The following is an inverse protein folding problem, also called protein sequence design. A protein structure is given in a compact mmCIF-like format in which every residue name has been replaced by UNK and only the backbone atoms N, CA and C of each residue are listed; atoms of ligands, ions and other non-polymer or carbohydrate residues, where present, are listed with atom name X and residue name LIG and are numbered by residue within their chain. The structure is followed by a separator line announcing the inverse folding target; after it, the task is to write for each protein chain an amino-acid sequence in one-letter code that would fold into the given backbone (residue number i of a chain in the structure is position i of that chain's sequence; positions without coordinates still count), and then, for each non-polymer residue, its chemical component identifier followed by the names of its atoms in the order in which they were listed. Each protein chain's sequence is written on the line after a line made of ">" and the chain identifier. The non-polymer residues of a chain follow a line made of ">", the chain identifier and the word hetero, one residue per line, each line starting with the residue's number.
data_IF_068442260634
#
_entry.id   IF_068442260634
#
_cell.length_a   1.000
_cell.length_b   1.000
_cell.length_c   1.000
_cell.angle_alpha   90.00
_cell.angle_beta   90.00
_cell.angle_gamma   90.00
#
_symmetry.space_group_name_H-M   'P 1'
#
loop_
_entity.id
_entity.type
_entity.pdbx_description
1 polymer ?
#
# COMPACT_ATOMS: atom_id res chain seq x y z
N UNK A 1 3.27 12.87 -0.24
CA UNK A 1 2.14 12.95 0.70
C UNK A 1 2.18 11.82 1.79
N UNK A 2 2.17 11.65 3.30
CA UNK A 2 2.39 11.39 4.30
C UNK A 2 0.88 11.13 4.92
N UNK A 3 -0.22 10.23 5.19
CA UNK A 3 -0.94 10.07 5.95
C UNK A 3 -1.93 8.40 6.13
N UNK A 4 -2.77 8.56 6.56
CA UNK A 4 -3.53 6.74 7.06
C UNK A 4 -4.43 6.83 6.11
N UNK A 5 -4.33 5.37 5.30
CA UNK A 5 -5.19 5.02 4.25
C UNK A 5 -6.56 5.85 3.79
N UNK A 6 -7.60 5.64 5.47
CA UNK A 6 -8.52 6.66 5.26
C UNK A 6 -8.52 7.90 4.96
N UNK A 7 -7.76 8.23 5.54
CA UNK A 7 -7.81 10.18 5.40
C UNK A 7 -7.03 10.37 4.05
N UNK A 8 -6.49 9.75 3.44
CA UNK A 8 -6.11 9.77 1.82
C UNK A 8 -7.15 9.49 1.03
N UNK A 9 -7.98 8.65 1.63
CA UNK A 9 -8.83 8.38 0.38
C UNK A 9 -10.35 9.22 0.24
N UNK A 10 -10.06 9.76 1.49
CA UNK A 10 -11.46 10.70 2.12
C UNK A 10 -10.85 12.33 0.85
N UNK A 11 -10.02 12.49 0.98
CA UNK A 11 -9.68 13.94 0.77
C UNK A 11 -8.89 13.25 -1.06
N UNK A 12 -8.24 12.02 -1.46
CA UNK A 12 -9.08 11.79 -2.98
C UNK A 12 -10.58 11.96 -3.47
N UNK A 13 -11.38 11.74 -2.63
CA UNK A 13 -12.96 11.80 -3.12
C UNK A 13 -13.37 12.95 -2.99
N UNK A 14 -12.98 14.05 -2.02
CA UNK A 14 -13.02 15.45 -2.07
C UNK A 14 -13.03 16.14 -3.17
N UNK A 15 -11.58 15.10 -4.02
CA UNK A 15 -11.14 15.92 -4.88
C UNK A 15 -9.89 16.91 -4.41
N UNK A 16 -9.46 17.20 -2.77
CA UNK A 16 -8.62 18.15 -2.68
C UNK A 16 -7.33 17.65 -2.93
N UNK A 17 -7.24 15.84 -3.34
CA UNK A 17 -5.76 15.39 -3.52
C UNK A 17 -5.73 14.85 -5.03
N UNK A 18 -5.32 15.20 -5.98
CA UNK A 18 -4.97 14.26 -6.41
C UNK A 18 -3.96 13.40 -7.13
N UNK A 19 -4.52 12.02 -7.11
CA UNK A 19 -3.61 10.81 -6.96
C UNK A 19 -2.92 10.32 -8.73
N UNK A 20 -3.17 11.11 -9.57
CA UNK A 20 -2.96 11.07 -11.08
C UNK A 20 -1.55 10.86 -11.41
N UNK A 21 -0.63 11.52 -10.63
CA UNK A 21 0.61 11.88 -10.85
C UNK A 21 1.56 11.02 -9.90
N UNK A 22 1.29 9.92 -9.05
CA UNK A 22 1.66 8.89 -8.09
C UNK A 22 2.61 8.06 -9.24
N UNK A 23 3.59 8.00 -8.65
CA UNK A 23 4.48 7.36 -8.93
C UNK A 23 5.03 6.50 -8.33
N UNK A 24 5.13 6.55 -7.04
CA UNK A 24 5.86 5.26 -6.03
C UNK A 24 4.56 5.40 -5.01
N UNK A 25 4.30 3.87 -4.50
CA UNK A 25 3.29 3.90 -3.00
C UNK A 25 4.24 2.89 -2.22
N UNK A 26 4.08 3.65 -1.24
CA UNK A 26 4.79 2.87 0.13
C UNK A 26 4.00 2.61 1.25
N UNK A 27 3.61 1.52 1.29
CA UNK A 27 3.27 0.60 2.64
C UNK A 27 4.03 0.37 3.71
N UNK A 28 3.75 1.38 5.62
CA UNK A 28 4.79 1.34 6.19
C UNK A 28 3.80 0.72 7.28
N UNK A 29 4.57 -0.14 8.03
CA UNK A 29 4.26 -1.38 9.09
C UNK A 29 2.90 -1.69 8.59
N UNK A 30 2.59 -2.24 7.22
CA UNK A 30 2.09 -3.29 6.71
C UNK A 30 1.27 -4.20 7.37
N UNK A 31 1.66 -4.84 8.51
CA UNK A 31 1.25 -5.99 9.34
C UNK A 31 0.38 -5.09 10.27
N UNK A 32 0.28 -3.93 10.66
CA UNK A 32 0.04 -3.41 11.68
C UNK A 32 -1.67 -2.54 10.62
N UNK A 33 -1.48 -2.47 9.50
CA UNK A 33 -2.53 -1.80 8.88
C UNK A 33 -3.71 -2.84 8.22
N UNK A 34 -2.66 -4.09 8.11
CA UNK A 34 -4.10 -5.29 8.21
C UNK A 34 -4.38 -5.64 9.51
N UNK A 35 -3.67 -5.67 10.74
CA UNK A 35 -4.47 -5.80 11.93
C UNK A 35 -5.42 -4.37 12.46
N UNK A 36 -5.42 -3.29 11.70
CA UNK A 36 -6.16 -2.18 11.94
C UNK A 36 -7.61 -2.14 10.97
N UNK A 37 -7.36 -3.35 10.03
CA UNK A 37 -8.36 -3.48 8.94
C UNK A 37 -8.36 -2.79 8.09
N UNK A 38 -7.42 -1.94 7.78
CA UNK A 38 -6.55 -1.03 6.52
C UNK A 38 -6.81 -2.19 5.39
N UNK A 39 -6.75 -3.51 4.94
CA UNK A 39 -6.82 -3.89 3.46
C UNK A 39 -7.73 -3.39 2.67
N UNK A 40 -9.14 -3.34 2.60
CA UNK A 40 -9.48 -2.64 1.53
C UNK A 40 -9.62 -0.93 1.54
N UNK A 41 -8.73 -0.48 1.88
CA UNK A 41 -8.38 0.80 2.08
C UNK A 41 -7.05 0.60 0.96
N UNK A 42 -6.27 -0.29 1.59
CA UNK A 42 -4.95 -0.17 0.45
C UNK A 42 -4.99 -0.83 -1.16
N UNK A 43 -6.46 -1.67 -0.86
CA UNK A 43 -7.07 -2.25 -2.16
C UNK A 43 -7.19 -1.27 -3.14
N UNK A 44 -8.15 -0.16 -2.62
CA UNK A 44 -8.74 0.93 -3.13
C UNK A 44 -7.55 1.65 -3.65
N UNK A 45 -6.53 2.36 -2.76
CA UNK A 45 -5.46 3.05 -3.15
C UNK A 45 -4.60 2.75 -4.68
N UNK A 46 -4.59 0.97 -4.33
CA UNK A 46 -3.72 0.14 -5.53
C UNK A 46 -4.75 0.11 -6.74
N UNK A 47 -6.19 0.37 -6.96
CA UNK A 47 -6.86 0.40 -7.69
C UNK A 47 -6.80 2.03 -8.32
N UNK A 48 -7.04 2.73 -7.38
CA UNK A 48 -6.95 4.23 -7.49
C UNK A 48 -6.02 5.38 -8.43
N UNK A 49 -4.66 4.49 -8.06
CA UNK A 49 -2.91 5.01 -8.32
C UNK A 49 -2.93 4.81 -9.76
N UNK A 50 -2.03 5.22 -10.71
CA UNK A 50 -1.56 4.65 -11.85
C UNK A 50 -1.52 3.30 -11.95
N UNK A 51 -1.46 1.89 -12.50
CA UNK A 51 -0.72 1.09 -12.49
C UNK A 51 0.71 0.72 -12.61
N UNK A 52 1.33 2.01 -13.29
CA UNK A 52 2.72 1.77 -13.90
C UNK A 52 3.37 2.26 -12.51
N UNK A 53 3.04 2.22 -11.41
CA UNK A 53 3.64 2.65 -10.16
C UNK A 53 4.59 1.71 -9.76
N UNK A 54 5.79 2.30 -8.84
CA UNK A 54 6.77 1.17 -8.07
C UNK A 54 5.64 1.18 -6.57
N UNK A 55 5.88 0.12 -6.28
CA UNK A 55 4.85 0.26 -4.90
C UNK A 55 6.19 -0.26 -3.93
N UNK A 56 6.55 -0.29 -2.33
CA UNK A 56 7.02 -0.36 -1.58
C UNK A 56 6.57 -1.05 -0.57
N UNK A 57 6.80 -1.66 0.21
CA UNK A 57 6.49 -2.21 1.71
C UNK A 57 7.28 -2.88 2.74
N UNK A 58 6.96 -2.31 3.95
CA UNK A 58 7.54 -2.19 4.48
C UNK A 58 6.46 -2.69 5.50
N UNK A 59 7.29 -4.16 6.70
CA UNK A 59 6.99 -5.13 7.22
C UNK A 59 7.83 -5.75 8.58
N UNK A 60 7.22 -4.96 10.06
CA UNK A 60 8.48 -6.09 11.23
C UNK A 60 8.06 -7.82 10.62
N UNK A 61 6.48 -8.01 10.17
CA UNK A 61 6.16 -9.60 10.32
C UNK A 61 5.80 -9.84 8.80
N UNK A 62 6.03 -11.66 8.05
CA UNK A 62 5.62 -11.49 6.80
C UNK A 62 3.69 -11.56 7.48
N UNK A 63 3.26 -11.32 6.18
CA UNK A 63 1.89 -11.09 6.49
C UNK A 63 1.50 -11.43 4.73
N UNK A 64 1.29 -13.28 4.86
CA UNK A 64 0.74 -13.92 3.44
C UNK A 64 -0.27 -12.88 2.78
N UNK A 65 -1.30 -12.42 3.73
CA UNK A 65 -2.68 -11.50 3.26
C UNK A 65 -1.89 -10.29 2.23
N UNK A 66 -0.94 -9.83 2.82
CA UNK A 66 -0.93 -8.33 2.21
C UNK A 66 0.14 -8.95 1.05
N UNK A 67 1.19 -9.97 1.05
CA UNK A 67 1.63 -10.33 0.13
C UNK A 67 0.79 -10.57 -1.14
N UNK A 68 -0.40 -11.81 -0.88
CA UNK A 68 -1.00 -12.07 -1.58
C UNK A 68 -2.13 -10.89 -2.60
N UNK A 69 -2.44 -9.93 -1.97
CA UNK A 69 -2.85 -8.70 -1.88
C UNK A 69 -1.84 -7.90 -3.40
N UNK A 70 -0.87 -7.90 -3.43
CA UNK A 70 0.19 -7.21 -3.99
C UNK A 70 0.38 -7.74 -5.38
N UNK A 71 0.34 -9.15 -5.10
CA UNK A 71 0.52 -10.23 -6.26
C UNK A 71 -1.11 -10.23 -6.99
N UNK A 72 -2.11 -10.33 -6.63
CA UNK A 72 -3.29 -9.66 -7.45
C UNK A 72 -2.96 -8.38 -7.76
N UNK A 73 -2.77 -7.19 -7.61
CA UNK A 73 -2.30 -6.36 -8.23
C UNK A 73 -0.96 -6.00 -9.60
N UNK A 74 -0.55 -7.62 -9.43
CA UNK A 74 0.45 -7.52 -10.58
C UNK A 74 2.01 -7.59 -10.14
N UNK A 75 1.91 -6.83 -8.97
CA UNK A 75 3.36 -6.85 -8.26
C UNK A 75 4.13 -8.02 -8.22
N UNK A 76 5.50 -8.10 -8.82
CA UNK A 76 6.71 -8.85 -8.51
C UNK A 76 7.84 -8.48 -8.01
N UNK A 77 7.47 -8.36 -6.20
CA UNK A 77 8.69 -7.73 -5.53
C UNK A 77 9.88 -8.80 -5.26
N UNK A 78 10.97 -8.02 -5.13
CA UNK A 78 12.18 -8.33 -4.37
C UNK A 78 12.28 -7.92 -2.96
N UNK A 79 11.63 -9.35 -2.51
CA UNK A 79 11.71 -9.21 -1.26
C UNK A 79 13.29 -9.41 -0.37
N UNK A 80 13.27 -8.65 0.74
CA UNK A 80 14.58 -8.45 1.33
C UNK A 80 14.29 -8.11 2.97
N UNK A 81 14.87 -9.32 3.34
CA UNK A 81 14.65 -9.71 5.04
C UNK A 81 16.09 -9.05 5.60
N UNK A 82 16.15 -8.46 6.60
CA UNK A 82 17.03 -7.73 7.52
C UNK A 82 17.23 -7.96 8.40
N UNK A 83 16.60 -9.26 9.06
CA UNK A 83 16.37 -9.14 10.29
C UNK A 83 17.32 -10.45 10.55
N UNK A 84 18.20 -10.75 11.52
CA UNK A 84 19.37 -11.14 11.90
C UNK A 84 19.11 -13.06 11.92
N UNK A 85 17.86 -13.18 12.70
CA UNK A 85 17.73 -14.72 12.70
C UNK A 85 18.09 -15.87 11.71
#
# INVERSE_FOLDING_TARGET
>A
ITGTPGRVIDLFKEKALDLSRVEILVFDEADRMFDMGFVKDMQYLLEKINPKRQILVFSATMNFTVLNMLYEFGANPQEVNVSRD
#
